data_IF_624866849775
#
_entry.id   IF_624866849775
#
_cell.length_a   1.000
_cell.length_b   1.000
_cell.length_c   1.000
_cell.angle_alpha   90.00
_cell.angle_beta   90.00
_cell.angle_gamma   90.00
#
_symmetry.space_group_name_H-M   'P 1'
#
loop_
_entity.id
_entity.type
_entity.pdbx_description
1 polymer ?
#
# COMPACT_ATOMS: atom_id res chain seq x y z
N UNK A 1 2.29 7.20 -12.38
CA UNK A 1 2.50 6.67 -11.22
C UNK A 1 3.16 7.79 -10.39
N UNK A 2 4.12 8.76 -10.48
CA UNK A 2 4.58 9.89 -9.80
C UNK A 2 3.58 10.64 -9.16
N UNK A 3 2.39 10.61 -9.90
CA UNK A 3 1.12 11.35 -9.09
C UNK A 3 0.79 10.63 -8.27
N UNK A 4 0.37 9.97 -8.29
CA UNK A 4 0.03 9.11 -6.90
C UNK A 4 0.83 8.20 -5.98
N UNK A 5 2.08 8.18 -6.43
CA UNK A 5 3.15 7.68 -5.02
C UNK A 5 3.02 8.49 -3.80
N UNK A 6 2.51 9.86 -3.58
CA UNK A 6 2.44 10.71 -2.35
C UNK A 6 1.15 9.91 -1.68
N UNK A 7 -0.11 9.85 -2.98
CA UNK A 7 -1.39 9.49 -2.46
C UNK A 7 -0.99 7.59 -1.52
N UNK A 8 -0.30 7.51 -2.15
CA UNK A 8 -0.13 5.80 -1.62
C UNK A 8 0.40 5.89 -0.15
N UNK A 9 1.75 6.37 -0.20
CA UNK A 9 2.65 7.04 1.18
C UNK A 9 1.32 7.55 2.11
N UNK A 10 0.30 8.56 1.84
CA UNK A 10 -0.24 8.79 2.33
C UNK A 10 -1.32 7.99 3.52
N UNK A 11 -1.86 6.93 2.38
CA UNK A 11 -2.61 5.87 2.91
C UNK A 11 -1.66 4.55 3.29
N UNK A 12 -0.79 4.65 3.40
CA UNK A 12 0.58 4.18 4.34
C UNK A 12 0.34 4.66 6.00
N UNK A 13 0.65 5.64 5.82
CA UNK A 13 0.46 6.74 6.85
C UNK A 13 -1.06 6.50 7.82
N UNK A 14 -2.21 7.16 6.76
CA UNK A 14 -3.06 7.15 7.75
C UNK A 14 -3.91 5.49 7.94
N UNK A 15 -3.69 4.76 7.36
CA UNK A 15 -4.50 3.24 7.18
C UNK A 15 -3.47 2.36 7.70
N UNK A 16 -2.25 1.80 7.06
CA UNK A 16 -1.18 0.90 6.91
C UNK A 16 -0.77 0.78 8.44
N UNK A 17 -0.39 1.89 9.13
CA UNK A 17 0.39 1.96 9.94
C UNK A 17 -0.62 1.68 11.22
N UNK A 18 -1.75 2.29 11.15
CA UNK A 18 -2.37 2.32 12.65
C UNK A 18 -3.13 0.62 12.59
N UNK A 19 -3.76 -0.30 11.49
CA UNK A 19 -3.57 -0.98 11.09
C UNK A 19 -2.16 -2.46 11.36
N UNK A 20 -1.03 -2.02 10.95
CA UNK A 20 -0.02 -2.81 11.25
C UNK A 20 0.12 -2.94 12.91
N UNK A 21 0.10 -1.61 13.81
CA UNK A 21 -0.19 -1.79 15.62
C UNK A 21 -0.59 -2.70 15.50
N UNK A 22 -2.22 -2.79 14.96
CA UNK A 22 -2.80 -4.41 15.71
C UNK A 22 -2.63 -5.66 15.24
N UNK A 23 -1.22 -5.94 14.68
CA UNK A 23 -1.32 -7.08 14.28
C UNK A 23 0.04 -7.37 14.77
N UNK A 24 0.51 -6.73 15.38
CA UNK A 24 2.42 -6.88 16.30
C UNK A 24 3.56 -6.22 15.24
N UNK A 25 4.27 -6.62 15.44
CA UNK A 25 5.62 -6.15 14.92
C UNK A 25 5.51 -6.39 13.40
N UNK A 26 5.49 -4.91 12.48
CA UNK A 26 5.03 -5.15 10.82
C UNK A 26 6.56 -4.30 10.57
N UNK A 27 7.11 -4.82 9.62
CA UNK A 27 8.68 -3.95 9.56
C UNK A 27 8.08 -3.08 8.35
N UNK A 28 6.93 -3.67 7.08
CA UNK A 28 6.76 -3.13 5.82
C UNK A 28 5.11 -3.03 5.51
N UNK A 29 4.76 -2.23 5.20
CA UNK A 29 3.43 -2.05 4.40
C UNK A 29 3.27 -1.58 3.03
N UNK A 30 2.39 -2.83 2.34
CA UNK A 30 2.23 -2.81 0.77
C UNK A 30 0.89 -2.31 0.53
N UNK A 31 1.03 -1.38 0.07
CA UNK A 31 -0.51 -0.19 -0.38
C UNK A 31 -0.50 -1.15 -2.36
N UNK A 32 -1.45 -1.04 -2.29
CA UNK A 32 -2.14 -1.57 -3.85
C UNK A 32 -3.35 -0.43 -3.98
N UNK A 33 -3.34 0.10 -5.00
CA UNK A 33 -5.19 0.64 -5.95
C UNK A 33 -4.98 0.08 -7.03
N UNK A 34 -6.13 0.05 -7.18
CA UNK A 34 -6.68 -1.29 -8.22
C UNK A 34 -8.12 -0.70 -8.93
N UNK A 35 -7.81 -0.29 -10.23
CA UNK A 35 -8.95 0.57 -10.72
C UNK A 35 -10.35 -0.30 -10.77
N UNK A 36 -10.66 -1.39 -10.75
CA UNK A 36 -11.84 -2.16 -10.96
C UNK A 36 -11.87 -3.10 -9.69
N UNK A 37 -13.00 -3.92 -9.45
CA UNK A 37 -12.74 -5.28 -8.86
C UNK A 37 -12.61 -6.30 -9.36
N UNK A 38 -12.11 -7.33 -9.20
CA UNK A 38 -11.47 -8.72 -9.70
C UNK A 38 -11.93 -9.82 -8.89
N UNK A 39 -12.42 -10.70 -9.55
CA UNK A 39 -12.26 -11.94 -8.71
C UNK A 39 -11.09 -12.57 -7.99
N UNK A 40 -11.06 -13.28 -6.84
CA UNK A 40 -9.95 -13.37 -6.68
C UNK A 40 -8.90 -14.87 -7.33
N UNK A 41 -8.14 -14.93 -8.06
CA UNK A 41 -7.61 -16.27 -8.18
C UNK A 41 -7.82 -15.96 -9.83
N UNK A 42 -8.43 -14.97 -10.28
CA UNK A 42 -8.46 -15.03 -11.84
C UNK A 42 -8.03 -13.89 -12.31
N UNK A 43 -7.08 -14.11 -13.61
CA UNK A 43 -6.30 -13.46 -14.19
C UNK A 43 -6.99 -12.32 -14.77
N UNK A 44 -6.97 -11.02 -14.48
CA UNK A 44 -7.55 -9.76 -14.93
C UNK A 44 -6.33 -8.92 -15.61
N UNK A 45 -5.96 -8.89 -17.07
CA UNK A 45 -4.63 -8.52 -17.53
C UNK A 45 -4.95 -6.73 -17.73
N UNK A 46 -6.73 -6.25 -18.19
CA UNK A 46 -7.16 -5.59 -18.24
C UNK A 46 -7.21 -4.23 -16.32
N UNK A 47 -6.84 -5.01 -15.30
CA UNK A 47 -6.90 -3.95 -14.20
C UNK A 47 -5.77 -3.16 -14.54
N UNK A 48 -5.81 -1.73 -13.99
CA UNK A 48 -4.72 -1.34 -13.85
C UNK A 48 -4.51 -1.05 -11.76
N UNK A 49 -3.11 -1.64 -11.60
CA UNK A 49 -3.07 -2.17 -10.20
C UNK A 49 -1.51 -0.87 -9.96
N UNK A 50 -1.49 0.17 -9.46
CA UNK A 50 -0.31 0.97 -8.65
C UNK A 50 -0.01 0.06 -7.29
N UNK A 51 0.88 -0.39 -6.89
CA UNK A 51 1.57 -0.56 -5.87
C UNK A 51 3.13 0.30 -5.43
N UNK A 52 3.18 0.49 -4.01
CA UNK A 52 4.46 0.88 -3.47
C UNK A 52 4.43 0.13 -2.27
N UNK A 53 5.78 -0.27 -1.76
CA UNK A 53 6.11 -0.74 -0.84
C UNK A 53 6.82 0.40 0.30
N UNK A 54 6.29 0.37 1.34
CA UNK A 54 6.74 1.19 2.71
C UNK A 54 7.02 0.53 3.69
N UNK A 55 8.83 1.03 4.11
CA UNK A 55 8.87 0.87 5.86
C UNK A 55 8.04 1.37 6.67
N UNK A 56 8.20 1.45 7.81
CA UNK A 56 7.15 1.63 8.65
C UNK A 56 8.36 2.36 9.49
N UNK A 57 8.54 3.67 10.14
CA UNK A 57 9.22 4.85 10.62
C UNK A 57 8.60 5.62 11.33
N UNK A 58 8.53 5.12 12.74
CA UNK A 58 7.65 5.74 13.89
C UNK A 58 6.35 5.76 13.21
N UNK A 59 5.24 6.96 13.49
CA UNK A 59 4.09 6.94 13.06
C UNK A 59 3.71 7.33 11.26
N UNK A 60 4.91 6.74 10.73
CA UNK A 60 4.41 6.92 9.30
C UNK A 60 5.45 6.30 8.26
N UNK A 61 5.67 6.45 6.90
CA UNK A 61 5.94 5.48 6.12
C UNK A 61 6.88 6.22 5.01
N UNK A 62 8.18 5.29 5.32
CA UNK A 62 9.28 5.47 4.02
C UNK A 62 9.18 4.93 3.18
N UNK A 63 9.36 5.39 1.45
CA UNK A 63 9.73 4.62 0.48
C UNK A 63 10.57 3.75 0.65
N UNK A 64 10.15 2.00 0.10
CA UNK A 64 11.24 1.87 0.17
C UNK A 64 11.82 1.33 -1.36
N UNK A 65 13.25 1.64 -1.61
CA UNK A 65 13.99 1.72 -2.58
C UNK A 65 14.11 0.33 -3.56
#
# INVERSE_FOLDING_TARGET
YAALEPRLAELCTRLGVPLAALIGPVDQVMVQLIDRPFPRGVATPEATAYAAAFRIEGEGCAWTD
#
